data_IF_647918642185
#
_entry.id   IF_647918642185
#
_cell.length_a   1.000
_cell.length_b   1.000
_cell.length_c   1.000
_cell.angle_alpha   90.00
_cell.angle_beta   90.00
_cell.angle_gamma   90.00
#
_symmetry.space_group_name_H-M   'P 1'
#
loop_
_entity.id
_entity.type
_entity.pdbx_description
1 polymer ?
#
# COMPACT_ATOMS: atom_id res chain seq x y z
N UNK A 1 17.21 18.77 -17.20
CA UNK A 1 18.16 20.04 -16.90
C UNK A 1 19.12 20.19 -15.88
N UNK A 2 20.39 20.13 -16.43
CA UNK A 2 21.52 20.99 -17.38
C UNK A 2 22.59 20.59 -17.43
N UNK A 3 23.18 20.54 -18.24
CA UNK A 3 24.93 21.14 -18.72
C UNK A 3 25.85 20.68 -18.09
N UNK A 4 26.87 20.13 -18.88
CA UNK A 4 27.69 20.16 -19.19
C UNK A 4 28.37 21.74 -19.02
N UNK A 5 29.99 21.32 -18.38
CA UNK A 5 30.86 22.48 -18.98
C UNK A 5 32.00 21.58 -18.49
N UNK A 6 33.25 21.82 -19.52
CA UNK A 6 34.41 21.93 -19.03
C UNK A 6 35.32 23.11 -18.42
N UNK A 7 36.53 23.15 -18.57
CA UNK A 7 37.37 24.09 -18.57
C UNK A 7 38.69 24.16 -17.85
N UNK A 8 39.66 23.74 -17.87
CA UNK A 8 41.52 24.43 -17.84
C UNK A 8 41.13 24.91 -16.42
N UNK A 9 42.95 24.41 -16.09
CA UNK A 9 44.04 25.78 -15.80
C UNK A 9 45.18 24.83 -15.73
N UNK A 10 45.91 25.37 -16.29
CA UNK A 10 47.59 25.22 -16.77
C UNK A 10 47.96 26.26 -15.55
N UNK A 11 48.81 26.11 -14.64
CA UNK A 11 49.94 26.92 -13.65
C UNK A 11 51.21 26.63 -14.45
N UNK A 12 51.74 27.61 -15.33
CA UNK A 12 52.92 27.91 -15.36
C UNK A 12 53.99 28.12 -14.44
N UNK A 13 55.08 26.85 -14.28
CA UNK A 13 56.02 27.11 -13.17
C UNK A 13 58.11 26.50 -14.17
N UNK A 14 58.11 27.64 -14.29
CA UNK A 14 59.45 27.81 -15.28
C UNK A 14 60.64 28.08 -13.86
N UNK A 15 61.17 26.86 -13.55
CA UNK A 15 63.00 26.56 -13.10
C UNK A 15 63.47 26.18 -14.14
N UNK A 16 64.99 26.36 -14.34
CA UNK A 16 66.26 26.26 -14.14
C UNK A 16 66.86 24.82 -15.37
N UNK A 17 67.39 25.17 -16.51
CA UNK A 17 68.52 23.95 -17.24
C UNK A 17 69.50 23.88 -16.43
N UNK A 18 70.15 23.02 -15.46
CA UNK A 18 71.89 22.27 -16.02
C UNK A 18 71.91 21.77 -17.45
N UNK A 19 72.60 22.44 -18.11
CA UNK A 19 73.47 21.43 -19.56
C UNK A 19 73.77 20.24 -18.60
N UNK A 20 73.46 18.91 -19.03
CA UNK A 20 74.41 18.06 -19.08
C UNK A 20 73.73 16.75 -20.02
N UNK A 21 75.16 16.66 -20.36
CA UNK A 21 75.34 15.45 -21.62
C UNK A 21 73.68 14.78 -22.44
N UNK A 22 74.23 15.22 -23.84
CA UNK A 22 73.43 14.26 -24.78
C UNK A 22 73.82 12.46 -24.85
N UNK A 23 73.59 12.03 -23.90
CA UNK A 23 73.44 10.56 -24.15
C UNK A 23 72.60 10.29 -24.72
N UNK A 24 72.93 9.67 -26.12
CA UNK A 24 72.00 9.24 -26.59
C UNK A 24 70.91 8.05 -26.92
N UNK A 25 69.98 8.59 -25.96
CA UNK A 25 68.79 7.50 -25.81
C UNK A 25 67.68 7.63 -26.95
N UNK A 26 68.02 6.26 -27.72
CA UNK A 26 67.36 6.31 -28.91
C UNK A 26 65.68 6.71 -28.77
N UNK A 27 65.73 7.36 -29.77
CA UNK A 27 64.22 8.17 -30.04
C UNK A 27 63.65 7.45 -30.19
N UNK A 28 62.05 6.86 -29.49
CA UNK A 28 61.03 6.05 -30.01
C UNK A 28 60.93 6.34 -31.85
N UNK A 29 60.45 5.16 -32.30
CA UNK A 29 60.21 5.92 -33.57
C UNK A 29 58.60 6.12 -33.65
N UNK A 30 58.65 7.20 -33.91
CA UNK A 30 57.08 7.99 -34.30
C UNK A 30 56.05 6.85 -34.77
N UNK A 31 55.14 6.35 -33.77
CA UNK A 31 53.86 5.75 -34.49
C UNK A 31 53.25 6.31 -35.71
N UNK A 32 53.23 5.36 -36.35
CA UNK A 32 52.43 5.46 -38.16
C UNK A 32 51.11 5.74 -37.76
N UNK A 33 50.82 7.04 -38.10
CA UNK A 33 48.90 7.30 -38.49
C UNK A 33 48.23 6.37 -38.48
N UNK A 34 47.53 6.13 -38.41
CA UNK A 34 46.73 4.76 -39.15
C UNK A 34 46.06 5.42 -40.17
N UNK A 35 45.69 4.94 -41.12
CA UNK A 35 45.00 5.47 -42.40
C UNK A 35 43.55 5.77 -41.87
N UNK A 36 42.83 6.80 -42.52
CA UNK A 36 41.42 7.50 -41.82
C UNK A 36 40.27 6.52 -42.21
N UNK A 37 40.29 5.58 -43.11
CA UNK A 37 39.14 4.47 -43.41
C UNK A 37 39.46 3.53 -42.19
N UNK A 38 40.41 3.11 -41.74
CA UNK A 38 41.05 2.30 -40.73
C UNK A 38 40.16 2.54 -39.07
N UNK A 39 40.19 4.01 -38.69
CA UNK A 39 40.29 4.84 -38.08
C UNK A 39 38.36 4.43 -38.21
N UNK A 40 38.10 5.05 -39.06
CA UNK A 40 36.54 5.22 -39.32
C UNK A 40 36.13 3.97 -39.29
N UNK A 41 36.62 2.50 -39.63
CA UNK A 41 36.19 1.34 -39.35
C UNK A 41 36.16 1.22 -37.83
N UNK A 42 37.33 1.49 -37.24
CA UNK A 42 36.86 1.18 -36.16
C UNK A 42 35.92 2.02 -34.97
N UNK A 43 35.52 2.95 -35.48
CA UNK A 43 34.50 4.19 -34.71
C UNK A 43 33.18 3.37 -34.58
N UNK A 44 33.01 3.09 -36.32
CA UNK A 44 31.81 2.71 -36.70
C UNK A 44 31.83 0.82 -35.73
N UNK A 45 32.66 0.20 -35.97
CA UNK A 45 32.62 -1.21 -34.59
C UNK A 45 32.10 -0.80 -33.34
N UNK A 46 32.88 0.45 -32.67
CA UNK A 46 32.69 0.38 -31.59
C UNK A 46 31.37 1.25 -30.76
N UNK A 47 30.78 2.01 -32.05
CA UNK A 47 29.47 2.74 -32.21
C UNK A 47 28.25 0.93 -32.44
N UNK A 48 28.89 0.30 -32.82
CA UNK A 48 28.00 -0.85 -32.99
C UNK A 48 27.75 -1.64 -31.91
N UNK A 49 28.83 -1.93 -30.77
CA UNK A 49 28.69 -2.22 -29.92
C UNK A 49 28.01 -1.53 -28.43
N UNK A 50 28.29 -0.29 -28.92
CA UNK A 50 27.35 0.77 -27.81
C UNK A 50 25.84 0.95 -27.99
N UNK A 51 25.43 0.35 -29.44
CA UNK A 51 24.20 0.31 -30.10
C UNK A 51 23.35 -0.82 -29.68
N UNK A 52 24.44 -2.17 -29.44
CA UNK A 52 23.85 -3.52 -29.11
C UNK A 52 23.71 -3.55 -28.11
N UNK A 53 24.84 -2.77 -26.94
CA UNK A 53 24.81 -2.98 -25.34
C UNK A 53 23.21 -2.11 -24.55
N UNK A 54 23.59 -0.95 -26.00
CA UNK A 54 22.19 0.02 -25.24
C UNK A 54 20.48 -1.22 -25.49
N UNK A 55 20.66 -1.61 -26.61
CA UNK A 55 19.76 -2.04 -26.97
C UNK A 55 19.20 -3.32 -25.75
N UNK A 56 20.43 -3.65 -25.36
CA UNK A 56 20.29 -5.10 -24.06
C UNK A 56 19.39 -4.88 -23.24
N UNK A 57 19.82 -3.17 -22.86
CA UNK A 57 19.62 -2.68 -21.52
C UNK A 57 18.30 -2.64 -21.65
N UNK A 58 17.75 -1.84 -22.80
CA UNK A 58 16.25 -1.15 -22.95
C UNK A 58 15.45 -2.65 -22.76
N UNK A 59 16.15 -3.41 -23.25
CA UNK A 59 15.12 -5.14 -23.40
C UNK A 59 15.34 -5.76 -22.32
N UNK A 60 15.85 -5.82 -21.47
CA UNK A 60 16.11 -5.88 -19.67
C UNK A 60 14.96 -5.18 -19.06
N UNK A 61 15.46 -4.10 -18.82
CA UNK A 61 14.64 -2.75 -18.49
C UNK A 61 12.93 -2.98 -18.91
N UNK A 62 12.73 -3.30 -20.32
CA UNK A 62 11.12 -3.56 -20.91
C UNK A 62 10.51 -4.83 -19.80
N UNK A 63 11.45 -5.69 -19.61
CA UNK A 63 10.84 -6.91 -19.04
C UNK A 63 10.87 -6.84 -17.74
N UNK A 64 11.93 -6.58 -17.01
CA UNK A 64 11.48 -6.21 -15.47
C UNK A 64 10.21 -5.09 -15.32
N UNK A 65 10.09 -4.17 -16.26
CA UNK A 65 9.06 -3.46 -16.47
C UNK A 65 7.66 -4.24 -16.53
N UNK A 66 7.97 -5.22 -17.40
CA UNK A 66 6.28 -5.62 -17.63
C UNK A 66 6.39 -6.91 -16.79
N UNK A 67 7.39 -7.17 -16.06
CA UNK A 67 6.99 -8.16 -14.76
C UNK A 67 6.44 -7.80 -13.51
N UNK A 68 6.70 -6.24 -13.10
CA UNK A 68 6.34 -5.34 -12.38
C UNK A 68 4.93 -5.31 -11.96
N UNK A 69 4.57 -4.84 -13.63
CA UNK A 69 3.27 -3.94 -14.22
C UNK A 69 2.38 -5.68 -13.75
N UNK A 70 2.60 -6.51 -14.03
CA UNK A 70 1.99 -7.90 -14.01
C UNK A 70 1.91 -8.35 -12.66
N UNK A 71 2.82 -8.40 -11.54
CA UNK A 71 3.12 -8.41 -10.79
C UNK A 71 2.18 -7.59 -9.87
N UNK A 72 1.81 -6.34 -9.46
CA UNK A 72 1.12 -5.32 -9.30
C UNK A 72 0.15 -5.39 -9.76
N UNK A 73 -0.39 -6.08 -10.73
CA UNK A 73 -1.93 -6.18 -11.72
C UNK A 73 -2.81 -7.49 -11.24
N UNK A 74 -2.21 -8.78 -10.83
CA UNK A 74 -2.21 -9.74 -10.00
C UNK A 74 -2.48 -9.24 -8.55
N UNK A 75 -1.80 -8.57 -7.52
CA UNK A 75 -1.79 -7.93 -6.10
C UNK A 75 -3.45 -7.48 -6.23
N UNK A 76 -3.53 -6.30 -7.17
CA UNK A 76 -4.50 -5.78 -7.33
C UNK A 76 -5.86 -6.27 -7.45
N UNK A 77 -5.74 -6.98 -8.57
CA UNK A 77 -7.04 -8.29 -8.30
C UNK A 77 -7.22 -9.07 -7.39
N UNK A 78 -6.27 -9.33 -6.94
CA UNK A 78 -6.29 -10.07 -5.14
C UNK A 78 -7.32 -9.38 -4.50
N UNK A 79 -6.71 -7.99 -4.37
CA UNK A 79 -7.23 -7.29 -3.04
C UNK A 79 -8.48 -6.93 -3.43
N UNK A 80 -9.09 -6.63 -4.54
CA UNK A 80 -10.45 -6.28 -5.15
C UNK A 80 -11.08 -7.62 -4.76
N UNK A 81 -10.96 -8.58 -5.21
CA UNK A 81 -12.08 -9.78 -4.52
C UNK A 81 -12.06 -9.87 -3.31
N UNK A 82 -10.46 -9.61 -2.29
CA UNK A 82 -10.70 -10.00 -1.16
C UNK A 82 -11.49 -8.70 -0.45
N UNK A 83 -11.72 -7.24 -0.68
CA UNK A 83 -12.68 -6.44 -0.58
C UNK A 83 -13.94 -6.57 -0.73
N UNK A 84 -14.08 -7.03 -1.90
CA UNK A 84 -15.85 -7.25 -2.28
C UNK A 84 -16.07 -8.28 -1.45
N UNK A 85 -15.08 -9.55 -1.05
CA UNK A 85 -15.46 -10.74 -0.44
C UNK A 85 -15.97 -10.29 1.32
N UNK A 86 -15.57 -9.20 1.73
CA UNK A 86 -15.35 -8.28 3.16
C UNK A 86 -16.75 -7.54 3.20
N UNK A 87 -16.64 -7.10 1.75
CA UNK A 87 -18.25 -6.17 2.06
C UNK A 87 -19.73 -6.84 1.89
N UNK A 88 -19.37 -8.02 0.76
CA UNK A 88 -20.42 -8.83 0.78
C UNK A 88 -20.95 -9.48 2.33
N UNK A 89 -20.04 -9.73 3.11
CA UNK A 89 -20.50 -10.42 4.29
C UNK A 89 -20.62 -9.42 5.49
N UNK A 90 -20.16 -8.21 5.39
CA UNK A 90 -20.36 -7.27 6.32
C UNK A 90 -22.33 -6.50 5.74
N UNK A 91 -22.21 -6.85 4.84
CA UNK A 91 -23.71 -6.25 3.84
C UNK A 91 -24.84 -7.53 4.66
N UNK A 92 -24.24 -9.00 4.23
CA UNK A 92 -24.67 -9.97 5.25
C UNK A 92 -25.27 -9.99 6.18
N UNK A 93 -24.29 -9.33 7.56
CA UNK A 93 -24.45 -9.12 8.53
C UNK A 93 -24.97 -8.01 9.05
N UNK A 94 -25.16 -7.40 8.23
CA UNK A 94 -26.04 -5.81 8.14
C UNK A 94 -27.45 -6.29 8.81
N UNK A 95 -27.91 -6.83 7.70
CA UNK A 95 -29.08 -7.66 7.33
C UNK A 95 -29.78 -8.24 8.13
N UNK A 96 -28.69 -9.12 8.64
CA UNK A 96 -29.23 -10.28 9.88
C UNK A 96 -29.52 -9.08 11.52
N UNK A 97 -28.65 -8.66 11.65
CA UNK A 97 -28.73 -7.51 12.61
C UNK A 97 -29.87 -6.27 12.84
N UNK A 98 -30.36 -5.75 11.47
CA UNK A 98 -31.86 -5.14 11.38
C UNK A 98 -32.93 -6.60 11.66
N UNK A 99 -32.45 -7.57 11.44
CA UNK A 99 -33.67 -8.53 11.58
C UNK A 99 -33.45 -8.66 13.16
N UNK A 100 -32.75 -8.42 13.52
CA UNK A 100 -32.50 -9.03 15.13
C UNK A 100 -33.41 -7.60 16.10
N UNK A 101 -32.65 -6.65 15.08
CA UNK A 101 -32.90 -5.33 15.68
C UNK A 101 -34.83 -5.28 15.71
N UNK A 102 -35.55 -5.55 14.89
CA UNK A 102 -36.74 -5.54 14.84
C UNK A 102 -37.44 -6.73 15.22
N UNK A 103 -36.78 -7.28 15.64
CA UNK A 103 -37.43 -8.53 16.91
C UNK A 103 -37.14 -8.24 17.92
N UNK A 104 -36.30 -7.42 18.36
CA UNK A 104 -36.14 -6.94 19.65
C UNK A 104 -37.00 -5.75 19.75
N UNK A 105 -37.19 -5.24 18.98
CA UNK A 105 -38.02 -3.92 18.82
C UNK A 105 -39.40 -4.09 18.99
N UNK A 106 -39.83 -5.46 18.35
CA UNK A 106 -41.08 -5.59 18.31
C UNK A 106 -41.53 -6.36 19.89
N UNK A 107 -40.36 -7.20 20.33
CA UNK A 107 -40.49 -7.38 21.57
C UNK A 107 -40.95 -6.49 22.77
N UNK A 108 -39.71 -5.75 22.90
CA UNK A 108 -39.80 -4.76 23.54
C UNK A 108 -41.36 -4.03 23.33
N UNK A 109 -41.80 -3.68 22.52
CA UNK A 109 -43.26 -2.82 22.56
C UNK A 109 -44.27 -3.61 22.81
N UNK A 110 -44.92 -5.10 22.40
CA UNK A 110 -45.22 -6.30 23.16
C UNK A 110 -45.28 -7.00 24.44
N UNK A 111 -44.23 -6.95 24.89
CA UNK A 111 -43.96 -7.37 26.26
C UNK A 111 -43.62 -6.08 27.25
N UNK A 112 -44.96 -6.07 28.11
CA UNK A 112 -44.79 -5.02 29.24
C UNK A 112 -43.39 -5.61 30.24
N UNK A 113 -42.97 -4.83 30.20
CA UNK A 113 -41.33 -5.10 31.15
C UNK A 113 -41.74 -5.69 31.98
N UNK A 114 -40.54 -7.04 32.32
CA UNK A 114 -40.41 -8.16 32.97
C UNK A 114 -41.56 -8.46 33.96
N UNK A 115 -42.31 -9.35 34.47
CA UNK A 115 -42.82 -9.45 35.61
C UNK A 115 -42.80 -9.26 36.46
N UNK A 116 -41.39 -9.14 37.12
CA UNK A 116 -40.42 -9.21 37.78
C UNK A 116 -40.05 -7.60 38.43
N UNK A 117 -39.84 -6.52 37.35
CA UNK A 117 -39.32 -5.07 37.58
C UNK A 117 -40.35 -4.19 37.73
N UNK A 118 -41.48 -4.64 37.79
CA UNK A 118 -42.83 -3.85 38.29
C UNK A 118 -42.85 -3.76 39.79
N UNK A 119 -41.44 -2.79 40.43
CA UNK A 119 -41.53 -2.60 41.99
C UNK A 119 -43.09 -2.03 42.34
N UNK A 120 -43.52 -2.59 43.85
CA UNK A 120 -44.69 -2.27 44.17
C UNK A 120 -44.35 -1.49 45.43
N UNK A 121 -44.44 -0.48 45.86
CA UNK A 121 -44.34 0.94 46.79
C UNK A 121 -45.61 -0.12 47.57
N UNK A 122 -45.45 -0.74 48.82
CA UNK A 122 -46.24 -0.81 49.60
C UNK A 122 -46.26 0.04 50.91
N UNK A 123 -47.66 0.67 51.26
CA UNK A 123 -47.64 1.62 52.47
C UNK A 123 -47.23 0.68 53.91
N UNK A 124 -47.56 1.12 54.94
CA UNK A 124 -47.12 0.69 55.96
C UNK A 124 -48.75 0.36 56.49
N UNK A 125 -50.03 0.28 56.52
CA UNK A 125 -51.30 0.38 56.58
C UNK A 125 -51.74 -1.19 56.24
N UNK A 126 -52.23 -2.18 56.76
CA UNK A 126 -52.00 -3.51 56.44
C UNK A 126 -53.44 -3.28 55.73
N UNK A 127 -54.81 -2.57 55.86
CA UNK A 127 -56.14 -3.01 55.08
C UNK A 127 -55.32 -2.18 54.04
N UNK A 128 -54.91 -0.92 53.46
CA UNK A 128 -54.59 -0.54 52.29
C UNK A 128 -53.54 -1.29 51.53
N UNK A 129 -52.57 -2.12 52.17
CA UNK A 129 -51.19 -3.30 51.38
C UNK A 129 -52.26 -4.39 51.06
N UNK A 130 -53.85 -4.55 51.91
CA UNK A 130 -53.97 -5.60 51.24
C UNK A 130 -55.26 -5.71 50.06
N UNK A 131 -55.63 -4.31 50.05
CA UNK A 131 -56.73 -4.14 49.04
C UNK A 131 -55.49 -3.64 47.75
N UNK A 132 -54.35 -3.29 47.77
CA UNK A 132 -53.76 -3.08 46.23
C UNK A 132 -53.29 -4.21 46.18
N UNK A 133 -52.85 -5.26 47.20
CA UNK A 133 -52.26 -6.40 46.43
C UNK A 133 -53.27 -7.58 45.99
N UNK A 134 -54.92 -7.55 46.45
CA UNK A 134 -55.86 -8.07 45.48
C UNK A 134 -56.15 -7.34 44.28
N UNK A 135 -56.15 -6.06 43.81
CA UNK A 135 -55.98 -5.39 42.86
C UNK A 135 -54.71 -5.89 41.95
N UNK A 136 -54.10 -6.14 42.34
CA UNK A 136 -52.69 -6.00 41.32
C UNK A 136 -52.60 -8.06 41.30
N UNK A 137 -53.14 -8.66 41.79
CA UNK A 137 -53.25 -10.06 41.68
C UNK A 137 -53.71 -10.35 40.13
N UNK A 138 -55.15 -10.41 39.55
CA UNK A 138 -55.49 -10.30 38.25
C UNK A 138 -54.28 -10.19 37.21
N UNK A 139 -53.78 -8.96 37.51
CA UNK A 139 -53.03 -8.20 36.53
C UNK A 139 -51.48 -9.34 36.39
N UNK A 140 -50.96 -9.32 37.71
CA UNK A 140 -49.93 -10.24 37.92
C UNK A 140 -50.10 -11.68 37.17
N UNK A 141 -51.12 -12.32 37.37
CA UNK A 141 -51.83 -13.77 36.90
C UNK A 141 -52.06 -13.86 35.40
N UNK A 142 -52.40 -12.60 34.93
CA UNK A 142 -52.55 -12.48 33.38
C UNK A 142 -50.84 -12.28 32.73
N UNK A 143 -50.41 -11.44 33.56
CA UNK A 143 -48.58 -10.89 32.91
C UNK A 143 -48.14 -12.70 32.92
N UNK A 144 -48.48 -13.89 33.48
CA UNK A 144 -47.39 -14.65 34.20
C UNK A 144 -47.75 -16.07 33.31
N UNK A 145 -49.22 -15.86 32.87
CA UNK A 145 -49.80 -16.80 31.81
C UNK A 145 -49.16 -16.62 30.46
N UNK A 146 -48.32 -15.37 29.73
CA UNK A 146 -47.71 -14.80 29.11
C UNK A 146 -46.23 -15.20 28.54
N UNK A 147 -45.94 -16.12 29.69
CA UNK A 147 -44.10 -16.21 29.82
C UNK A 147 -44.51 -17.78 29.54
#
# INVERSE_FOLDING_TARGET
MTLVEAVTTLEAGSAGAPCQGISRTKIAPRRRRKATGTRRKEEIEALEQEVTALQAQIAAMQKDAQKEITAKRSELQQDILETDFIRQTVLQQQASLVNVQSALSRLTMTQPGAPHAASIRLGMDLKERWAMLMEMKPIKLQAAQFI
#
